data_IF_169387505508
#
_entry.id   IF_169387505508
#
_cell.length_a   1.000
_cell.length_b   1.000
_cell.length_c   1.000
_cell.angle_alpha   90.00
_cell.angle_beta   90.00
_cell.angle_gamma   90.00
#
_symmetry.space_group_name_H-M   'P 1'
#
loop_
_entity.id
_entity.type
_entity.pdbx_description
1 polymer ?
#
# COMPACT_ATOMS: atom_id res chain seq x y z
N UNK A 1 -10.06 24.09 17.93
CA UNK A 1 -10.72 24.39 16.59
C UNK A 1 -10.10 23.32 15.62
N UNK A 2 -11.22 22.77 15.37
CA UNK A 2 -10.96 21.71 14.59
C UNK A 2 -11.45 22.05 12.85
N UNK A 3 -10.52 22.64 11.97
CA UNK A 3 -11.38 22.93 10.51
C UNK A 3 -11.64 22.23 9.97
N UNK A 4 -12.97 22.36 9.44
CA UNK A 4 -13.54 21.15 7.96
C UNK A 4 -12.35 21.60 6.51
N UNK A 5 -11.40 20.70 6.44
CA UNK A 5 -11.10 21.12 5.05
C UNK A 5 -11.95 21.39 3.95
N UNK A 6 -12.34 22.57 3.17
CA UNK A 6 -13.01 22.43 1.88
C UNK A 6 -12.20 21.70 1.18
N UNK A 7 -12.93 21.28 -0.41
CA UNK A 7 -12.47 20.77 -1.15
C UNK A 7 -11.80 22.30 -2.16
N UNK A 8 -12.31 23.48 -1.75
CA UNK A 8 -11.88 24.34 -2.38
C UNK A 8 -10.57 24.68 -1.58
N UNK A 9 -10.18 24.70 -0.46
CA UNK A 9 -8.81 24.63 0.18
C UNK A 9 -7.46 23.98 -0.21
N UNK A 10 -8.31 22.82 -0.41
CA UNK A 10 -7.06 21.68 -0.92
C UNK A 10 -7.15 21.97 -2.51
N UNK A 11 -7.55 22.57 -3.09
CA UNK A 11 -7.48 22.77 -4.54
C UNK A 11 -6.89 24.11 -4.49
N UNK A 12 -6.70 24.60 -3.36
CA UNK A 12 -6.02 26.21 -3.30
C UNK A 12 -4.72 26.46 -2.84
N UNK A 13 -4.06 24.92 -1.83
CA UNK A 13 -3.02 24.84 -1.30
C UNK A 13 -2.46 23.73 -2.48
N UNK A 14 -2.98 22.91 -3.16
CA UNK A 14 -2.51 22.30 -4.26
C UNK A 14 -1.82 23.19 -5.66
N UNK A 15 -2.00 24.33 -5.40
CA UNK A 15 -1.67 25.75 -6.02
C UNK A 15 -0.86 26.38 -5.65
N UNK A 16 -0.64 26.18 -4.54
CA UNK A 16 0.39 27.55 -3.68
C UNK A 16 1.98 26.57 -3.19
N UNK A 17 2.30 25.73 -3.86
CA UNK A 17 3.43 24.62 -3.57
C UNK A 17 4.43 25.72 -4.77
N UNK A 18 5.61 25.89 -4.61
CA UNK A 18 6.57 26.50 -5.63
C UNK A 18 6.55 25.76 -6.58
N UNK A 19 6.54 24.67 -7.13
CA UNK A 19 6.41 23.63 -8.59
C UNK A 19 5.45 23.10 -9.14
N UNK A 20 4.37 24.02 -10.06
CA UNK A 20 4.60 23.69 -11.34
C UNK A 20 3.19 22.67 -11.38
N UNK A 21 2.57 22.87 -12.67
CA UNK A 21 1.50 22.34 -13.32
C UNK A 21 1.57 20.78 -12.88
N UNK A 22 0.01 20.12 -12.51
CA UNK A 22 -0.06 19.02 -12.16
C UNK A 22 -1.11 18.55 -12.98
N UNK A 23 -1.26 17.38 -13.41
CA UNK A 23 -1.95 16.37 -13.92
C UNK A 23 -2.58 15.36 -13.00
N UNK A 24 -4.07 15.81 -12.55
CA UNK A 24 -4.47 14.60 -11.61
C UNK A 24 -5.18 13.71 -12.28
N UNK A 25 -4.17 12.11 -12.04
CA UNK A 25 -4.37 11.28 -12.67
C UNK A 25 -5.46 10.09 -11.91
N UNK A 26 -5.68 10.48 -10.70
CA UNK A 26 -6.92 9.54 -10.10
C UNK A 26 -6.94 9.86 -8.37
N UNK A 27 -7.76 9.67 -7.98
CA UNK A 27 -8.34 9.54 -6.50
C UNK A 27 -8.35 8.00 -5.85
N UNK A 28 -7.06 7.38 -6.63
CA UNK A 28 -6.86 6.06 -6.05
C UNK A 28 -6.67 5.41 -4.38
N UNK A 29 -5.91 6.72 -3.76
CA UNK A 29 -5.35 6.71 -2.40
C UNK A 29 -5.86 6.85 -1.19
N UNK A 30 -6.16 5.93 0.07
CA UNK A 30 -6.56 6.14 0.74
C UNK A 30 -6.18 7.60 1.73
N UNK A 31 -4.90 7.43 1.68
CA UNK A 31 -4.02 8.82 2.59
C UNK A 31 -3.44 9.60 1.59
N UNK A 32 -3.31 9.26 0.28
CA UNK A 32 -1.96 10.26 -0.42
C UNK A 32 -3.15 10.27 -2.08
N UNK A 33 -3.34 11.91 -2.47
CA UNK A 33 -3.62 12.36 -3.77
C UNK A 33 -2.03 12.07 -4.57
N UNK A 34 -2.87 12.20 -6.31
CA UNK A 34 -1.64 11.09 -6.70
C UNK A 34 -1.61 12.20 -7.68
N UNK A 35 -0.53 12.89 -8.07
CA UNK A 35 -0.47 14.03 -9.59
C UNK A 35 0.92 13.54 -10.34
N UNK A 36 0.48 13.88 -11.46
CA UNK A 36 1.82 13.74 -12.48
C UNK A 36 2.53 15.31 -11.95
N UNK A 37 3.30 15.25 -11.92
CA UNK A 37 4.49 16.39 -12.35
C UNK A 37 4.72 16.74 -13.44
N UNK A 38 4.27 17.85 -14.09
CA UNK A 38 4.85 17.75 -15.66
C UNK A 38 6.36 18.90 -15.78
N UNK A 39 6.57 19.43 -14.69
CA UNK A 39 7.62 20.54 -14.94
C UNK A 39 8.57 20.58 -13.72
N UNK A 40 9.70 20.66 -13.73
CA UNK A 40 10.42 21.46 -13.01
C UNK A 40 11.66 20.70 -12.31
N UNK A 41 12.20 20.33 -10.95
CA UNK A 41 13.11 19.12 -10.67
C UNK A 41 12.79 17.81 -10.70
N UNK A 42 11.13 17.19 -10.59
CA UNK A 42 10.48 16.24 -10.40
C UNK A 42 9.43 16.18 -11.58
N UNK A 43 9.73 16.72 -12.61
CA UNK A 43 9.43 16.48 -13.91
C UNK A 43 9.08 14.75 -14.23
N UNK A 44 7.77 14.57 -14.45
CA UNK A 44 7.48 13.13 -15.07
C UNK A 44 7.93 12.35 -13.96
N UNK A 45 7.42 12.92 -12.60
CA UNK A 45 7.38 11.70 -11.35
C UNK A 45 5.97 11.82 -11.08
N UNK A 46 5.50 10.88 -10.57
CA UNK A 46 4.13 10.49 -9.59
C UNK A 46 4.31 11.60 -8.09
N UNK A 47 3.53 12.51 -7.77
CA UNK A 47 3.89 12.52 -6.78
C UNK A 47 2.50 11.96 -5.80
N UNK A 48 2.82 11.95 -4.48
CA UNK A 48 2.08 11.24 -3.27
C UNK A 48 2.25 12.58 -1.66
N UNK A 49 1.41 12.91 -1.67
CA UNK A 49 0.94 14.01 -0.67
C UNK A 49 0.26 13.57 0.41
N UNK A 50 1.32 13.62 2.03
CA UNK A 50 0.70 13.83 3.07
C UNK A 50 0.14 14.56 3.61
N UNK A 51 -0.93 15.43 4.12
CA UNK A 51 -1.72 16.51 4.40
C UNK A 51 -1.90 16.17 6.07
N UNK A 52 -1.75 17.90 6.95
CA UNK A 52 -2.03 17.88 7.85
C UNK A 52 -1.25 17.34 9.34
N UNK A 53 0.62 17.44 8.66
CA UNK A 53 1.18 17.44 9.67
C UNK A 53 1.59 18.74 10.02
N UNK A 54 1.45 18.59 11.75
CA UNK A 54 1.54 20.00 12.26
C UNK A 54 2.76 20.76 12.28
N UNK A 55 3.74 19.78 12.63
CA UNK A 55 5.09 20.58 12.82
C UNK A 55 6.23 20.18 12.18
N UNK A 56 7.49 21.23 11.69
CA UNK A 56 8.82 20.32 11.00
C UNK A 56 9.08 19.20 11.72
N UNK A 57 9.02 19.12 13.04
CA UNK A 57 9.51 18.13 13.44
C UNK A 57 8.83 16.70 13.32
N UNK A 58 7.44 16.58 13.34
CA UNK A 58 6.54 15.60 13.44
C UNK A 58 6.59 14.53 11.45
N UNK A 59 7.02 16.11 10.45
CA UNK A 59 7.24 15.98 9.24
C UNK A 59 8.46 14.77 9.27
N UNK A 60 9.96 15.17 10.00
CA UNK A 60 11.25 14.23 9.88
C UNK A 60 10.71 13.24 10.31
N UNK A 61 9.97 13.10 11.55
CA UNK A 61 9.72 11.85 12.07
C UNK A 61 9.14 10.74 11.22
N UNK A 62 8.42 11.60 9.91
CA UNK A 62 7.73 10.90 9.24
C UNK A 62 8.90 10.62 7.85
N UNK A 63 9.62 11.30 7.61
CA UNK A 63 10.21 11.35 6.51
C UNK A 63 11.18 9.90 6.64
N UNK A 64 11.93 10.21 8.13
CA UNK A 64 12.93 9.16 8.63
C UNK A 64 12.01 7.68 8.40
N UNK A 65 10.85 7.51 9.21
CA UNK A 65 9.70 6.54 8.76
C UNK A 65 9.76 5.89 7.60
N UNK A 66 9.74 6.60 6.59
CA UNK A 66 9.42 5.98 5.27
C UNK A 66 10.93 6.04 4.63
N UNK A 67 12.21 6.73 5.19
CA UNK A 67 13.80 6.37 4.12
C UNK A 67 13.99 4.99 5.44
N UNK A 68 13.43 4.54 6.68
CA UNK A 68 13.77 3.14 7.52
C UNK A 68 13.02 1.67 6.49
N UNK A 69 11.43 2.33 6.22
CA UNK A 69 10.63 1.60 5.16
C UNK A 69 11.66 1.11 4.37
N UNK A 70 11.93 2.28 3.01
CA UNK A 70 12.88 1.61 2.03
C UNK A 70 14.04 0.85 2.19
N UNK A 71 14.38 1.29 2.98
CA UNK A 71 16.23 0.64 3.75
C UNK A 71 15.32 -0.92 4.09
N UNK A 72 14.23 -1.29 4.95
CA UNK A 72 14.00 -2.76 5.20
C UNK A 72 13.33 -3.41 4.22
N UNK A 73 12.66 -2.76 3.24
CA UNK A 73 12.24 -3.39 2.19
C UNK A 73 13.35 -4.20 1.07
N UNK A 74 14.36 -3.42 1.16
CA UNK A 74 15.43 -3.41 0.03
C UNK A 74 16.12 -4.52 0.91
N UNK A 75 16.44 -4.64 2.16
CA UNK A 75 16.96 -6.25 3.03
C UNK A 75 16.49 -6.93 2.96
N UNK A 76 15.33 -7.09 2.56
CA UNK A 76 14.25 -8.28 2.39
C UNK A 76 14.40 -8.68 0.74
N UNK A 77 15.19 -7.89 0.08
CA UNK A 77 15.30 -8.02 -1.10
C UNK A 77 14.34 -7.66 -2.23
N UNK A 78 13.59 -7.11 -1.88
CA UNK A 78 11.92 -6.03 -2.63
C UNK A 78 12.48 -4.78 -3.53
N UNK A 79 12.93 -4.73 -4.63
CA UNK A 79 12.87 -3.68 -5.19
C UNK A 79 12.11 -2.80 -5.18
N UNK A 80 12.02 -1.72 -5.00
CA UNK A 80 11.07 -0.65 -4.53
C UNK A 80 11.05 0.90 -5.67
N UNK A 81 9.97 1.20 -6.03
CA UNK A 81 10.57 2.41 -7.10
C UNK A 81 11.35 3.57 -5.95
N UNK A 82 11.63 4.39 -7.24
CA UNK A 82 12.89 5.33 -7.09
C UNK A 82 11.99 6.43 -6.52
N UNK A 83 12.47 7.19 -5.20
CA UNK A 83 11.04 7.69 -4.70
C UNK A 83 12.22 8.97 -3.70
N UNK A 84 11.82 10.28 -4.15
CA UNK A 84 12.74 11.14 -3.40
C UNK A 84 11.64 11.94 -1.83
N UNK A 85 11.64 11.78 -0.95
CA UNK A 85 11.14 12.65 -0.19
C UNK A 85 11.73 14.13 0.42
N UNK A 86 10.63 14.86 0.25
CA UNK A 86 10.71 16.26 0.50
C UNK A 86 9.46 16.70 1.67
N UNK A 87 9.95 17.10 2.69
CA UNK A 87 9.25 18.65 3.77
C UNK A 87 8.81 19.78 2.71
N UNK A 88 7.32 19.85 2.79
CA UNK A 88 7.51 21.75 2.88
C UNK A 88 6.64 22.17 3.38
N UNK A 89 6.84 23.32 4.13
CA UNK A 89 6.11 24.22 4.78
C UNK A 89 4.40 24.62 3.72
N UNK A 90 3.58 24.42 4.66
CA UNK A 90 2.05 24.46 3.57
C UNK A 90 0.85 25.07 4.98
N UNK A 91 0.47 26.18 4.89
CA UNK A 91 -0.50 26.95 5.30
C UNK A 91 0.72 27.14 6.97
N UNK A 92 -0.57 26.47 7.67
CA UNK A 92 -0.09 26.86 9.13
C UNK A 92 0.91 25.40 10.21
N UNK A 93 1.00 25.02 8.60
CA UNK A 93 2.07 23.40 9.04
C UNK A 93 2.83 23.25 8.10
N UNK A 94 3.07 21.76 7.54
CA UNK A 94 3.96 21.19 6.80
C UNK A 94 3.51 19.88 6.45
N UNK A 95 3.49 19.66 4.87
CA UNK A 95 3.41 18.59 3.89
C UNK A 95 4.75 17.90 4.21
N UNK A 96 4.10 16.64 3.67
CA UNK A 96 5.27 15.51 3.38
C UNK A 96 5.40 14.96 1.76
N UNK A 97 5.93 15.20 1.12
CA UNK A 97 5.56 14.71 -0.43
C UNK A 97 7.01 13.71 -0.51
N UNK A 98 5.75 12.69 -1.44
CA UNK A 98 6.78 11.11 -2.14
C UNK A 98 6.75 11.98 -3.65
N UNK A 99 8.06 12.20 -3.95
CA UNK A 99 7.85 11.92 -5.39
C UNK A 99 8.63 10.43 -5.93
N UNK A 100 8.31 9.51 -7.05
CA UNK A 100 8.10 8.49 -6.51
C UNK A 100 8.30 8.02 -8.29
N UNK A 101 8.76 7.31 -9.18
CA UNK A 101 8.84 7.26 -10.07
C UNK A 101 7.40 7.01 -11.22
N UNK A 102 7.25 7.20 -12.49
CA UNK A 102 6.21 7.28 -12.64
C UNK A 102 5.65 5.73 -13.49
N UNK A 103 5.12 4.42 -13.58
CA UNK A 103 4.83 4.03 -14.28
C UNK A 103 3.60 3.92 -15.29
N UNK A 104 3.54 3.49 -16.14
CA UNK A 104 2.81 3.11 -17.48
C UNK A 104 1.58 2.10 -16.75
N UNK A 105 0.36 2.06 -17.71
CA UNK A 105 -0.75 1.40 -17.38
C UNK A 105 -0.55 -0.11 -16.76
N UNK A 106 0.14 -0.30 -18.22
CA UNK A 106 0.29 -2.01 -18.69
C UNK A 106 1.34 -2.44 -17.76
N UNK A 107 2.69 -1.58 -16.91
CA UNK A 107 3.59 -2.41 -16.37
C UNK A 107 2.48 -2.04 -14.80
N UNK A 108 1.52 -1.85 -14.38
CA UNK A 108 0.95 -2.00 -13.27
C UNK A 108 0.38 -3.99 -13.28
N UNK A 109 0.62 -4.54 -12.21
CA UNK A 109 0.48 -6.20 -11.85
C UNK A 109 -1.17 -6.17 -12.08
N UNK A 110 -2.09 -4.57 -11.55
CA UNK A 110 -3.33 -4.78 -11.43
C UNK A 110 -4.08 -4.83 -12.85
N UNK A 111 -3.16 -4.12 -13.69
CA UNK A 111 -3.64 -4.01 -15.37
C UNK A 111 -3.18 -5.39 -16.06
N UNK A 112 -1.82 -5.98 -15.90
CA UNK A 112 -1.83 -6.68 -16.62
C UNK A 112 -2.58 -8.13 -15.84
N UNK A 113 -3.20 -8.24 -14.81
CA UNK A 113 -3.64 -9.26 -14.07
C UNK A 113 -5.06 -9.37 -14.69
N UNK A 114 -5.69 -7.35 -14.70
CA UNK A 114 -6.74 -7.87 -15.35
C UNK A 114 -7.33 -7.95 -16.81
N UNK A 115 -5.94 -7.72 -17.54
CA UNK A 115 -5.66 -7.61 -19.39
C UNK A 115 -5.30 -8.45 -20.07
N UNK A 116 -4.33 -9.46 -19.29
CA UNK A 116 -2.89 -9.93 -19.90
C UNK A 116 -3.66 -11.25 -20.29
N UNK A 117 -3.09 -12.09 -21.01
CA UNK A 117 -3.37 -13.89 -21.12
C UNK A 117 -3.25 -14.33 -20.12
N UNK A 118 -4.04 -15.21 -20.06
CA UNK A 118 -3.78 -16.54 -18.95
C UNK A 118 -2.95 -16.82 -18.51
N UNK A 119 -1.66 -17.00 -19.13
CA UNK A 119 -0.19 -17.23 -19.07
C UNK A 119 0.41 -16.33 -18.34
N UNK A 120 0.49 -15.12 -18.84
CA UNK A 120 0.70 -13.67 -18.76
C UNK A 120 0.39 -13.52 -16.88
N UNK A 121 -0.81 -13.55 -17.02
CA UNK A 121 -1.88 -13.41 -15.64
C UNK A 121 -1.28 -14.24 -14.50
N UNK A 122 -1.05 -15.87 -14.90
CA UNK A 122 -0.92 -16.27 -13.37
C UNK A 122 0.94 -16.56 -13.86
N UNK A 123 1.58 -16.11 -14.11
CA UNK A 123 3.46 -16.20 -14.39
C UNK A 123 3.28 -14.69 -12.93
N UNK A 124 2.58 -13.51 -13.66
CA UNK A 124 2.97 -12.26 -12.87
C UNK A 124 2.23 -12.73 -11.10
N UNK A 125 0.67 -13.07 -11.09
CA UNK A 125 0.57 -13.42 -9.95
C UNK A 125 1.46 -14.61 -9.32
N UNK A 126 2.32 -15.53 -9.60
CA UNK A 126 3.25 -16.42 -9.19
C UNK A 126 4.86 -15.14 -8.33
N UNK A 127 5.09 -14.44 -9.45
CA UNK A 127 5.82 -13.61 -8.70
C UNK A 127 5.64 -12.95 -8.11
N UNK A 128 4.18 -12.25 -7.71
CA UNK A 128 3.91 -11.54 -6.84
C UNK A 128 3.58 -12.03 -5.27
N UNK A 129 3.59 -13.46 -5.35
CA UNK A 129 3.37 -14.33 -3.94
C UNK A 129 4.94 -14.17 -3.46
N UNK A 130 6.19 -14.87 -4.58
CA UNK A 130 6.96 -14.50 -4.27
C UNK A 130 8.17 -13.57 -3.68
N UNK A 131 7.69 -12.54 -3.94
CA UNK A 131 8.05 -11.50 -3.13
C UNK A 131 7.51 -10.69 -1.96
N UNK A 132 6.21 -11.75 -1.84
CA UNK A 132 5.65 -11.84 -0.45
C UNK A 132 6.76 -12.87 0.68
N UNK A 133 6.91 -14.14 0.02
CA UNK A 133 7.45 -14.53 0.63
C UNK A 133 8.86 -14.38 0.72
N UNK A 134 10.04 -13.20 0.17
CA UNK A 134 10.58 -12.42 0.63
C UNK A 134 11.00 -12.01 1.71
N UNK A 135 9.08 -11.03 2.21
CA UNK A 135 8.77 -10.36 3.25
C UNK A 135 8.42 -11.64 4.58
N UNK A 136 8.57 -12.27 4.20
CA UNK A 136 7.91 -13.64 5.00
C UNK A 136 9.33 -14.20 5.85
N UNK A 137 10.39 -14.39 5.05
CA UNK A 137 11.57 -14.75 5.38
C UNK A 137 12.37 -13.94 6.23
N UNK A 138 12.57 -12.59 5.80
CA UNK A 138 12.98 -11.69 6.31
C UNK A 138 12.76 -11.43 7.94
N UNK A 139 10.90 -11.58 7.72
CA UNK A 139 10.64 -11.04 9.52
C UNK A 139 10.56 -12.13 10.29
N UNK A 140 11.05 -13.70 9.73
CA UNK A 140 11.06 -14.77 10.34
C UNK A 140 12.72 -15.10 11.13
N UNK A 141 13.53 -14.25 10.44
CA UNK A 141 14.92 -14.34 10.84
C UNK A 141 15.14 -12.60 11.49
N UNK A 142 14.61 -11.44 11.65
CA UNK A 142 14.89 -10.28 12.17
C UNK A 142 13.87 -9.74 12.86
N UNK A 143 12.45 -9.81 12.73
CA UNK A 143 11.26 -9.11 14.05
C UNK A 143 11.47 -10.06 15.06
N UNK A 144 11.22 -9.08 15.79
CA UNK A 144 10.71 -9.45 17.25
C UNK A 144 9.25 -8.90 17.82
N UNK A 145 8.65 -9.67 17.24
CA UNK A 145 7.09 -9.94 17.84
C UNK A 145 6.70 -9.26 19.33
N UNK A 146 6.17 -8.04 18.94
CA UNK A 146 5.78 -7.27 20.05
C UNK A 146 6.92 -6.48 20.35
N UNK A 147 8.49 -6.10 19.79
CA UNK A 147 8.75 -5.43 20.12
C UNK A 147 9.61 -4.01 18.85
N UNK A 148 9.84 -4.92 17.87
CA UNK A 148 9.86 -4.44 16.40
C UNK A 148 9.57 -5.01 15.42
N UNK A 149 8.83 -5.13 14.92
CA UNK A 149 8.01 -5.54 13.36
C UNK A 149 7.89 -4.76 12.96
N UNK A 150 7.67 -5.40 11.47
CA UNK A 150 7.96 -5.04 9.89
C UNK A 150 6.30 -5.50 9.31
N UNK A 151 6.03 -4.51 8.69
CA UNK A 151 4.42 -5.27 7.89
C UNK A 151 4.98 -4.87 6.48
N UNK A 152 4.16 -5.66 5.53
CA UNK A 152 4.08 -5.58 4.11
C UNK A 152 2.38 -5.99 3.95
N UNK A 153 2.42 -5.24 2.57
CA UNK A 153 0.90 -5.30 2.55
C UNK A 153 1.04 -5.71 1.07
N UNK A 154 1.25 -6.33 0.85
CA UNK A 154 1.03 -7.53 -0.55
C UNK A 154 0.25 -7.57 -1.79
N UNK A 155 -0.51 -6.63 -1.60
CA UNK A 155 -1.69 -6.25 -2.82
C UNK A 155 -1.45 -6.25 -4.35
N UNK A 156 -2.12 -6.58 -4.93
CA UNK A 156 -1.44 -6.24 -6.61
C UNK A 156 -1.53 -5.18 -6.79
N UNK A 157 -1.81 -3.93 -6.31
CA UNK A 157 -2.38 -2.76 -6.57
C UNK A 157 -0.78 -2.24 -6.25
N UNK A 158 0.10 -2.58 -5.28
CA UNK A 158 1.36 -1.71 -4.89
C UNK A 158 2.20 -2.39 -5.59
N UNK A 159 1.96 -3.18 -6.71
CA UNK A 159 3.23 -3.48 -7.47
C UNK A 159 3.20 -3.34 -8.67
N UNK A 160 4.47 -3.05 -9.37
CA UNK A 160 4.38 -3.20 -11.46
C UNK A 160 5.50 -4.01 -11.79
N UNK A 161 5.69 -4.20 -12.86
CA UNK A 161 6.54 -5.12 -13.78
C UNK A 161 7.18 -4.51 -14.57
N UNK A 162 8.51 -4.22 -14.77
CA UNK A 162 9.61 -3.34 -15.50
C UNK A 162 10.72 -3.93 -15.83
N UNK A 163 10.68 -4.83 -16.91
CA UNK A 163 11.90 -5.45 -17.46
C UNK A 163 12.22 -6.93 -17.00
N UNK A 164 11.12 -7.47 -16.78
CA UNK A 164 10.78 -9.01 -15.81
C UNK A 164 10.80 -8.09 -14.27
N UNK A 165 11.41 -7.25 -13.86
CA UNK A 165 11.17 -7.38 -12.35
C UNK A 165 10.31 -6.92 -11.63
N UNK A 166 9.72 -7.32 -10.47
CA UNK A 166 8.84 -6.78 -9.60
C UNK A 166 9.09 -5.68 -8.83
N UNK A 167 8.46 -4.59 -8.72
CA UNK A 167 8.60 -3.25 -8.04
C UNK A 167 7.85 -2.75 -7.69
N UNK A 168 7.84 -2.45 -6.20
CA UNK A 168 7.00 -2.02 -5.40
C UNK A 168 6.67 -0.52 -4.59
N UNK A 169 5.55 -0.38 -4.93
CA UNK A 169 5.24 1.22 -4.98
C UNK A 169 4.46 1.77 -3.89
N UNK A 170 4.30 0.86 -2.60
CA UNK A 170 3.20 1.68 -1.48
C UNK A 170 3.63 1.65 -0.44
N UNK A 171 4.86 3.16 -0.20
CA UNK A 171 5.16 3.53 0.86
C UNK A 171 4.67 4.30 2.27
N UNK A 172 3.46 4.49 1.98
CA UNK A 172 2.08 4.78 2.59
C UNK A 172 1.29 4.24 3.15
N UNK A 173 0.89 4.15 4.51
CA UNK A 173 1.86 4.40 5.96
C UNK A 173 3.15 3.35 5.28
N UNK A 174 4.03 4.35 5.98
CA UNK A 174 5.42 2.63 6.28
C UNK A 174 4.85 1.79 7.73
N UNK A 175 4.86 0.43 7.35
CA UNK A 175 4.25 -0.25 8.28
C UNK A 175 5.39 -0.94 9.06
N UNK A 176 5.35 -0.40 10.36
CA UNK A 176 6.75 -0.58 11.13
C UNK A 176 5.35 -0.16 12.48
N UNK A 177 6.16 -1.24 13.77
CA UNK A 177 5.46 -1.29 15.06
C UNK A 177 6.32 -0.98 15.90
N UNK A 178 6.62 -0.57 16.99
CA UNK A 178 7.84 -0.48 17.60
C UNK A 178 7.03 -0.39 19.33
N UNK A 179 7.06 -1.71 20.21
CA UNK A 179 6.14 -2.05 21.15
C UNK A 179 5.10 -1.72 21.26
N UNK A 180 4.12 -2.72 20.36
CA UNK A 180 2.89 -3.03 19.66
C UNK A 180 1.82 -1.58 19.43
N UNK A 181 2.79 -0.47 18.83
CA UNK A 181 2.40 0.68 18.27
C UNK A 181 2.90 1.29 17.23
N UNK A 182 2.06 1.20 16.38
CA UNK A 182 2.26 1.88 14.66
C UNK A 182 2.84 3.22 14.83
N UNK A 183 4.23 3.15 13.93
CA UNK A 183 5.54 4.40 14.13
C UNK A 183 5.37 4.62 12.85
N UNK A 184 5.17 6.19 12.12
CA UNK A 184 5.12 7.37 13.61
C UNK A 184 3.29 7.31 13.75
N UNK A 185 3.19 7.51 15.43
CA UNK A 185 2.12 7.59 15.82
C UNK A 185 1.08 8.21 15.01
N UNK A 186 1.66 9.81 14.34
CA UNK A 186 1.17 10.89 14.14
C UNK A 186 0.16 10.56 12.78
N UNK A 187 0.81 8.97 11.95
CA UNK A 187 0.31 8.58 10.35
C UNK A 187 -1.22 8.55 10.51
N UNK A 188 -1.87 8.06 11.87
CA UNK A 188 -2.89 7.59 12.00
C UNK A 188 -3.94 8.75 11.96
N UNK A 189 -3.42 9.98 11.95
CA UNK A 189 -4.38 11.17 12.87
C UNK A 189 -4.34 11.93 11.29
N UNK A 190 -3.63 11.60 9.90
CA UNK A 190 -4.03 12.49 8.93
C UNK A 190 -4.97 11.72 7.67
N UNK A 191 -5.67 10.83 8.63
CA UNK A 191 -6.85 10.25 7.65
C UNK A 191 -7.72 11.18 7.46
N UNK A 192 -7.97 11.43 6.10
CA UNK A 192 -8.83 12.51 5.32
C UNK A 192 -10.59 12.42 6.47
N UNK A 193 -11.16 13.57 7.16
CA UNK A 193 -12.35 13.56 8.07
C UNK A 193 -13.15 12.65 7.33
N UNK A 194 -13.85 12.86 6.03
CA UNK A 194 -14.66 11.35 5.01
C UNK A 194 -14.64 10.22 5.65
N UNK A 195 -13.40 9.90 6.09
CA UNK A 195 -13.16 8.71 6.48
C UNK A 195 -13.56 8.69 7.88
N UNK A 196 -13.70 9.77 9.04
CA UNK A 196 -14.04 9.70 10.77
C UNK A 196 -15.24 9.67 10.60
N UNK A 197 -16.27 10.06 9.96
CA UNK A 197 -17.43 10.39 10.25
C UNK A 197 -18.60 9.16 9.61
N UNK A 198 -17.80 7.82 9.28
CA UNK A 198 -19.54 6.87 8.54
C UNK A 198 -19.69 6.40 9.71
N UNK A 199 -20.97 6.37 10.23
CA UNK A 199 -21.33 5.86 11.33
C UNK A 199 -22.00 5.02 12.04
N UNK A 200 -21.74 3.67 10.12
CA UNK A 200 -21.97 2.27 10.95
C UNK A 200 -20.85 1.50 10.80
N UNK A 201 -19.75 1.95 10.31
CA UNK A 201 -18.40 1.68 10.73
C UNK A 201 -17.40 2.19 11.36
N UNK A 202 -16.87 1.78 12.50
CA UNK A 202 -15.65 2.37 12.73
C UNK A 202 -14.30 1.48 12.29
N UNK A 203 -14.22 3.11 10.99
CA UNK A 203 -13.54 2.29 9.99
C UNK A 203 -11.91 2.54 9.99
N UNK A 204 -11.60 2.92 11.60
CA UNK A 204 -10.46 2.18 12.38
C UNK A 204 -10.40 1.25 12.77
N UNK A 205 -11.50 0.38 13.21
CA UNK A 205 -11.34 -0.94 12.94
C UNK A 205 -11.76 -2.16 11.90
N UNK A 206 -11.89 -1.19 10.86
CA UNK A 206 -12.11 -2.18 9.74
C UNK A 206 -11.26 -2.24 8.76
N UNK A 207 -10.54 -0.96 8.57
CA UNK A 207 -9.78 -0.56 7.65
C UNK A 207 -8.27 -0.79 8.07
N UNK A 208 -8.14 -0.10 9.59
CA UNK A 208 -6.65 0.19 10.32
C UNK A 208 -5.98 -1.39 11.37
N UNK A 209 -7.25 -1.53 12.18
CA UNK A 209 -6.79 -2.99 12.99
C UNK A 209 -6.72 -4.06 12.01
N UNK A 210 -7.70 -4.27 11.16
CA UNK A 210 -7.63 -5.51 10.39
C UNK A 210 -6.39 -5.19 8.92
N UNK A 211 -5.96 -4.11 8.31
CA UNK A 211 -5.12 -4.12 7.35
C UNK A 211 -3.56 -3.59 8.03
N UNK A 212 -3.88 -3.08 9.72
CA UNK A 212 -2.22 -3.10 10.32
C UNK A 212 -1.94 -4.74 11.46
N UNK A 213 -3.04 -5.22 10.94
CA UNK A 213 -2.39 -6.62 12.08
C UNK A 213 -2.31 -7.65 10.98
N UNK A 214 -2.69 -7.63 9.70
CA UNK A 214 -3.05 -8.66 8.58
C UNK A 214 -2.18 -7.74 7.63
N UNK A 215 -1.26 -7.05 7.73
CA UNK A 215 0.02 -6.51 6.77
C UNK A 215 1.25 -6.82 7.72
N UNK A 216 0.86 -7.41 8.89
CA UNK A 216 2.08 -7.91 10.19
C UNK A 216 1.91 -9.48 10.00
N UNK A 217 0.56 -10.23 9.67
CA UNK A 217 0.80 -11.85 9.95
C UNK A 217 0.48 -11.99 8.23
N UNK A 218 1.17 -12.75 8.48
CA UNK A 218 2.10 -13.61 7.09
C UNK A 218 0.77 -14.47 6.32
N UNK A 219 0.59 -15.38 7.23
CA UNK A 219 -0.77 -15.93 5.96
C UNK A 219 -1.80 -15.20 5.50
N UNK A 220 -2.61 -14.06 5.99
CA UNK A 220 -3.00 -12.90 5.70
C UNK A 220 -2.22 -12.40 4.14
N UNK A 221 -1.22 -11.82 4.41
CA UNK A 221 -0.45 -11.43 3.29
C UNK A 221 -0.86 -12.39 1.95
N UNK A 222 -0.41 -13.60 1.92
CA UNK A 222 -0.42 -14.44 0.47
C UNK A 222 -2.20 -14.46 0.43
N UNK A 223 -2.73 -14.61 1.51
CA UNK A 223 -4.48 -14.63 1.25
C UNK A 223 -4.74 -13.47 0.78
N UNK A 224 -4.20 -12.16 0.94
CA UNK A 224 -4.80 -10.92 0.50
C UNK A 224 -4.08 -10.46 -1.28
N UNK A 225 -3.10 -11.16 -1.23
CA UNK A 225 -2.67 -11.46 -3.15
C UNK A 225 -3.79 -12.45 -4.02
N UNK A 226 -4.22 -13.37 -3.08
CA UNK A 226 -5.20 -14.00 -3.91
C UNK A 226 -6.67 -13.53 -4.25
N UNK A 227 -7.13 -12.81 -2.67
CA UNK A 227 -8.12 -12.48 -3.02
C UNK A 227 -8.17 -11.07 -3.72
N UNK A 228 -7.24 -9.89 -4.01
CA UNK A 228 -6.86 -9.14 -5.08
C UNK A 228 -7.06 -9.65 -6.28
N UNK A 229 -5.79 -10.50 -6.53
CA UNK A 229 -6.54 -11.36 -8.30
C UNK A 229 -7.71 -11.81 -8.23
N UNK A 230 -8.44 -13.18 -7.39
CA UNK A 230 -9.69 -13.46 -7.85
C UNK A 230 -10.63 -12.26 -7.85
N UNK A 231 -10.17 -11.32 -7.23
CA UNK A 231 -11.82 -9.89 -7.59
C UNK A 231 -11.43 -8.92 -9.12
N UNK A 232 -10.57 -9.60 -9.45
CA UNK A 232 -9.72 -9.44 -11.01
C UNK A 232 -10.27 -10.33 -12.34
N UNK A 233 -10.23 -11.08 -11.71
CA UNK A 233 -9.99 -12.19 -12.93
C UNK A 233 -10.60 -13.71 -12.16
N UNK A 234 -12.11 -13.47 -11.69
CA UNK A 234 -12.77 -14.51 -11.52
C UNK A 234 -12.80 -15.85 -12.13
N UNK A 235 -12.62 -16.15 -13.01
CA UNK A 235 -12.51 -17.28 -13.96
C UNK A 235 -11.34 -17.93 -13.80
N UNK A 236 -10.71 -17.00 -13.12
CA UNK A 236 -9.05 -18.02 -13.14
C UNK A 236 -8.89 -18.35 -11.18
N UNK A 237 -9.98 -18.48 -10.81
CA UNK A 237 -9.53 -18.13 -9.27
C UNK A 237 -9.42 -19.88 -8.68
N UNK A 238 -9.55 -20.96 -9.50
CA UNK A 238 -9.31 -22.20 -9.21
C UNK A 238 -7.55 -22.09 -9.56
N UNK A 239 -7.08 -21.75 -10.75
CA UNK A 239 -5.05 -21.45 -11.17
C UNK A 239 -4.57 -20.78 -10.23
N UNK A 240 -5.42 -19.42 -9.66
CA UNK A 240 -4.59 -18.67 -8.90
C UNK A 240 -4.58 -19.34 -7.36
N UNK A 241 -5.64 -19.88 -7.02
CA UNK A 241 -5.55 -21.11 -5.33
C UNK A 241 -4.47 -22.02 -5.49
N UNK A 242 -4.61 -22.87 -6.45
CA UNK A 242 -3.52 -23.47 -7.45
C UNK A 242 -1.93 -22.90 -7.28
N UNK A 243 -1.65 -22.12 -7.75
CA UNK A 243 -0.47 -20.96 -7.62
C UNK A 243 -0.10 -21.13 -6.24
N UNK A 244 -0.93 -20.47 -5.34
CA UNK A 244 -0.77 -19.90 -4.06
C UNK A 244 0.32 -20.90 -3.31
N UNK A 245 -1.05 -22.27 -3.57
CA UNK A 245 -0.39 -23.38 -2.52
C UNK A 245 0.74 -24.07 -2.79
N UNK A 246 1.33 -24.35 -4.50
CA UNK A 246 2.56 -24.32 -4.57
C UNK A 246 3.58 -23.58 -4.25
N UNK A 247 3.11 -22.20 -4.07
CA UNK A 247 4.50 -20.79 -3.46
C UNK A 247 4.68 -21.37 -1.85
N UNK A 248 3.58 -21.77 -1.09
CA UNK A 248 3.81 -21.97 0.15
C UNK A 248 4.26 -23.63 0.16
N UNK A 249 3.91 -24.54 -0.54
CA UNK A 249 4.51 -26.03 -0.03
C UNK A 249 5.75 -25.72 -0.86
N UNK A 250 6.14 -24.92 -1.51
CA UNK A 250 7.87 -24.27 -1.91
C UNK A 250 8.65 -23.68 -0.95
N UNK A 251 7.63 -22.71 -0.50
CA UNK A 251 8.76 -21.89 0.26
C UNK A 251 8.81 -21.54 1.72
N UNK A 252 7.36 -22.18 2.25
CA UNK A 252 6.70 -21.98 3.98
C UNK A 252 7.28 -23.86 4.22
N UNK A 253 8.22 -23.17 5.27
CA UNK A 253 8.51 -24.51 6.93
C UNK A 253 6.78 -25.40 6.43
N UNK A 254 7.19 -26.81 6.72
CA UNK A 254 6.09 -27.44 6.63
C UNK A 254 5.46 -27.23 7.66
N UNK A 255 6.35 -26.94 9.30
CA UNK A 255 5.27 -27.01 10.39
C UNK A 255 4.68 -25.73 10.08
N UNK A 256 4.71 -24.43 9.15
CA UNK A 256 3.64 -23.27 9.32
C UNK A 256 2.64 -23.76 8.70
N UNK A 257 2.81 -24.26 7.02
CA UNK A 257 1.76 -24.08 6.20
C UNK A 257 0.53 -25.09 6.64
N UNK A 258 0.02 -24.94 7.90
CA UNK A 258 -1.29 -25.14 8.09
C UNK A 258 -2.18 -24.18 8.19
N UNK A 259 -1.31 -23.04 8.97
CA UNK A 259 -1.58 -21.83 9.23
C UNK A 259 -2.27 -20.95 8.01
N UNK A 260 -1.13 -21.25 6.72
CA UNK A 260 -1.15 -20.62 5.47
C UNK A 260 -2.42 -21.14 4.90
N UNK A 261 -2.73 -22.90 4.91
CA UNK A 261 -3.75 -23.30 4.07
C UNK A 261 -5.15 -23.28 4.91
N UNK A 262 -4.98 -22.91 5.84
CA UNK A 262 -6.84 -22.69 6.68
C UNK A 262 -6.84 -20.77 6.03
N UNK A 263 -5.84 -19.95 5.77
CA UNK A 263 -6.31 -18.31 5.53
C UNK A 263 -6.79 -18.78 4.22
N UNK A 264 -6.21 -19.77 3.51
CA UNK A 264 -6.31 -19.82 1.50
C UNK A 264 -7.71 -20.47 1.62
N UNK A 265 -7.82 -21.47 2.26
CA UNK A 265 -9.27 -22.40 2.36
C UNK A 265 -10.64 -21.52 2.88
N UNK A 266 -10.43 -20.71 3.74
CA UNK A 266 -11.45 -20.09 4.34
C UNK A 266 -12.78 -18.97 3.59
N UNK A 267 -14.00 -19.52 3.81
CA UNK A 267 -14.89 -18.53 3.08
C UNK A 267 -14.80 -16.48 3.26
N UNK A 268 -13.36 -16.27 3.73
CA UNK A 268 -13.51 -14.96 4.26
C UNK A 268 -12.93 -13.52 2.64
N UNK A 269 -12.92 -14.45 1.77
CA UNK A 269 -13.13 -13.82 0.72
C UNK A 269 -14.15 -12.87 0.17
N UNK A 270 -14.97 -12.99 1.01
CA UNK A 270 -16.45 -12.37 1.06
C UNK A 270 -16.49 -11.34 1.58
N UNK A 271 -15.23 -10.83 2.75
CA UNK A 271 -15.24 -10.03 3.55
C UNK A 271 -15.02 -8.92 2.87
N UNK A 272 -13.38 -9.17 1.91
CA UNK A 272 -12.89 -8.25 0.98
C UNK A 272 -13.44 -7.84 -0.04
N UNK A 273 -14.47 -8.80 -0.35
CA UNK A 273 -15.68 -8.38 -1.33
C UNK A 273 -16.14 -7.19 -1.20
N UNK A 274 -16.90 -7.80 0.66
CA UNK A 274 -17.67 -6.63 0.79
C UNK A 274 -17.08 -5.10 1.11
N UNK A 275 -16.14 -5.08 1.58
CA UNK A 275 -14.78 -3.84 1.61
C UNK A 275 -15.22 -3.41 0.18
N UNK A 276 -14.33 -3.91 -0.36
CA UNK A 276 -13.96 -3.32 -2.12
C UNK A 276 -15.69 -2.98 -2.82
N UNK A 277 -16.78 -3.87 -2.43
CA UNK A 277 -17.47 -3.47 -3.18
C UNK A 277 -18.55 -1.93 -2.33
N UNK A 278 -18.66 -1.98 -0.97
CA UNK A 278 -18.42 -0.45 -0.35
C UNK A 278 -17.74 0.65 -1.01
N UNK A 279 -16.43 0.38 -1.15
CA UNK A 279 -15.31 1.41 -1.63
C UNK A 279 -15.55 1.97 -3.01
N UNK A 280 -15.91 0.96 -4.09
CA UNK A 280 -16.34 1.16 -5.11
C UNK A 280 -17.48 1.99 -5.21
N UNK A 281 -18.64 1.89 -4.53
CA UNK A 281 -19.82 2.10 -4.68
C UNK A 281 -19.71 3.66 -4.09
N UNK A 282 -18.39 4.14 -3.52
CA UNK A 282 -18.80 5.70 -2.43
C UNK A 282 -17.02 6.41 -3.61
N UNK A 283 -16.61 5.57 -4.46
CA UNK A 283 -15.70 6.56 -5.44
C UNK A 283 -16.85 6.65 -6.69
N UNK A 284 -17.87 6.36 -7.06
CA UNK A 284 -18.97 6.78 -8.07
C UNK A 284 -20.18 7.79 -8.17
N UNK A 285 -20.27 8.28 -6.60
CA UNK A 285 -21.12 9.11 -6.42
C UNK A 285 -20.23 10.42 -6.33
#
# INVERSE_FOLDING_TARGET
MRRNYNKADIKQEAKSGPERAAQALTRAGVFTDRYLITEGEFAGRMEKRLHGVVSEREADEHIRAMQWYVETLQKMGVTVADTVFRKTPAGRGWSVTLFQEKFEEDELVTAIIREGVKRECLETFERTLREGVKAIDYKREHDVPGKDEVGFHSSLRNWAMRGGEMIFLDLTPPLRRVNGRTYPPSFLKHIPARFKFIPSLRMRDLFFRPASRDSFAMPVMLAGCLASAVSRRRELERRFREKTIEVIEDCIPASERPAYLEKIAGKRLSLHRKINRLVRGFFRS
#
